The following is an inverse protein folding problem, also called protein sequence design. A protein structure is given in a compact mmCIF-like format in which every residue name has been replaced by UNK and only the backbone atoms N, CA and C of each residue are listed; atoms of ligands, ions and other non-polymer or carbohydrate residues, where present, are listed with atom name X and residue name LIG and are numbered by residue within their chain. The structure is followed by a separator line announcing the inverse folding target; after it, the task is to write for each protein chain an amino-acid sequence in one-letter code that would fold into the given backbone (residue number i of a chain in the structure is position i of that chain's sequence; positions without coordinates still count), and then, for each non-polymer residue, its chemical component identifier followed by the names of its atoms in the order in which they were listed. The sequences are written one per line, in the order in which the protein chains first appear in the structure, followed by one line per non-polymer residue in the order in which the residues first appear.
data_IF_068102653478
#
_entry.id   IF_068102653478
#
_cell.length_a   1.000
_cell.length_b   1.000
_cell.length_c   1.000
_cell.angle_alpha   90.00
_cell.angle_beta   90.00
_cell.angle_gamma   90.00
#
_symmetry.space_group_name_H-M   'P 1'
#
loop_
_entity.id
_entity.type
_entity.pdbx_description
1 polymer ?
#
# COMPACT_ATOMS: atom_id res chain seq x y z
N UNK A 1 -1.17 2.03 17.57
CA UNK A 1 -2.29 2.21 17.07
C UNK A 1 -1.85 3.17 16.01
N UNK A 2 -1.20 3.26 15.32
CA UNK A 2 0.15 4.49 14.41
C UNK A 2 0.66 4.18 13.50
N UNK A 3 1.31 3.26 13.37
CA UNK A 3 2.37 2.57 12.84
C UNK A 3 2.09 2.22 11.26
N UNK A 4 0.74 2.31 10.84
CA UNK A 4 0.53 2.51 9.50
C UNK A 4 0.29 3.60 8.84
N UNK A 5 -0.16 4.63 10.15
CA UNK A 5 -0.17 6.05 9.24
C UNK A 5 1.18 6.60 9.42
N UNK A 6 2.04 6.32 10.65
CA UNK A 6 3.80 7.29 10.44
C UNK A 6 4.62 6.42 9.30
N UNK A 7 4.37 5.08 9.05
CA UNK A 7 4.58 4.43 7.88
C UNK A 7 3.99 4.74 6.29
N UNK A 8 2.74 5.51 6.45
CA UNK A 8 2.10 6.12 4.98
C UNK A 8 3.03 7.43 4.64
N UNK A 9 3.56 7.80 6.07
CA UNK A 9 4.20 9.03 5.89
C UNK A 9 5.48 9.44 5.40
N UNK A 10 6.18 8.36 5.91
CA UNK A 10 7.85 7.77 5.86
C UNK A 10 7.81 7.45 4.21
N UNK A 11 6.92 6.94 3.84
CA UNK A 11 7.63 6.91 1.98
C UNK A 11 7.73 7.54 1.31
N UNK A 12 8.29 7.41 -0.01
CA UNK A 12 8.80 8.72 -0.75
C UNK A 12 7.46 9.28 -1.21
N UNK A 13 7.16 10.17 -2.39
CA UNK A 13 6.16 10.65 -3.08
C UNK A 13 5.57 9.34 -4.10
N UNK A 14 6.16 9.02 -4.63
CA UNK A 14 6.19 8.12 -5.45
C UNK A 14 5.71 6.58 -5.04
N UNK A 15 6.41 6.00 -3.93
CA UNK A 15 6.22 4.96 -3.41
C UNK A 15 4.69 5.53 -2.54
N UNK A 16 4.39 6.54 -1.95
CA UNK A 16 2.95 6.72 -0.97
C UNK A 16 1.80 6.55 -2.69
N UNK A 17 2.36 7.36 -3.76
CA UNK A 17 1.38 7.38 -4.99
C UNK A 17 0.96 5.94 -5.27
N UNK A 18 2.01 5.35 -5.42
CA UNK A 18 1.89 3.57 -5.68
C UNK A 18 0.92 2.73 -4.37
N UNK A 19 0.92 2.76 -3.29
CA UNK A 19 0.31 2.66 -2.21
C UNK A 19 -0.99 3.24 -2.20
N UNK A 20 -1.21 4.29 -2.84
CA UNK A 20 -2.66 5.21 -2.66
C UNK A 20 -3.40 4.07 -3.78
N UNK A 21 -2.73 3.89 -4.66
CA UNK A 21 -3.97 3.30 -6.24
C UNK A 21 -3.62 1.58 -5.57
N UNK A 22 -2.42 0.92 -4.71
CA UNK A 22 -2.97 -0.20 -4.47
C UNK A 22 -4.01 0.19 -3.55
N UNK A 23 -4.41 0.46 -2.51
CA UNK A 23 -5.18 0.70 -1.65
C UNK A 23 -6.36 0.70 -2.29
N UNK A 24 -6.42 1.47 -3.57
CA UNK A 24 -7.82 1.69 -3.76
C UNK A 24 -8.48 0.51 -4.90
N UNK A 25 -7.36 -0.06 -5.43
CA UNK A 25 -7.73 -1.45 -6.24
C UNK A 25 -7.37 -2.88 -5.67
N UNK A 26 -6.59 -3.29 -4.51
CA UNK A 26 -6.76 -4.19 -4.16
C UNK A 26 -8.31 -4.43 -3.05
N UNK A 27 -8.04 -6.00 -2.74
CA UNK A 27 -8.97 -6.04 -1.83
C UNK A 27 -8.70 -5.68 -0.21
N UNK A 28 -9.74 -4.99 0.21
CA UNK A 28 -8.97 -4.75 1.67
C UNK A 28 -10.28 -4.71 2.45
N UNK A 29 -11.15 -5.84 1.97
CA UNK A 29 -12.42 -6.30 3.38
C UNK A 29 -11.80 -6.82 4.64
N UNK A 30 -11.01 -6.78 4.78
CA UNK A 30 -10.20 -7.14 6.17
C UNK A 30 -10.07 -6.07 6.79
N UNK A 31 -9.44 -4.81 5.97
CA UNK A 31 -9.12 -4.30 7.02
C UNK A 31 -10.17 -2.81 7.01
N UNK A 32 -10.61 -2.48 8.67
CA UNK A 32 -11.07 -1.44 8.95
C UNK A 32 -11.63 -0.25 7.95
N UNK A 33 -12.65 0.42 7.62
CA UNK A 33 -13.03 1.18 6.80
C UNK A 33 -11.98 2.87 7.12
N UNK A 34 -12.16 2.43 8.71
CA UNK A 34 -11.75 4.18 9.07
C UNK A 34 -10.05 4.09 8.74
N UNK A 35 -9.59 3.01 8.62
CA UNK A 35 -8.06 3.06 8.12
C UNK A 35 -7.68 2.98 6.89
N UNK A 36 -8.93 2.57 6.06
CA UNK A 36 -8.64 2.83 4.95
C UNK A 36 -8.87 4.23 4.09
N UNK A 37 -9.78 4.67 4.98
CA UNK A 37 -9.79 6.11 4.90
C UNK A 37 -8.74 7.20 5.17
N UNK A 38 -8.58 6.97 6.31
CA UNK A 38 -7.74 8.02 6.80
C UNK A 38 -5.94 7.70 6.63
N UNK A 39 -6.30 6.20 5.82
CA UNK A 39 -4.45 5.91 4.78
C UNK A 39 -4.41 6.65 3.94
N UNK A 40 -6.18 6.51 3.31
CA UNK A 40 -6.33 7.28 1.61
C UNK A 40 -5.75 8.94 1.78
N UNK A 41 -6.06 9.54 2.57
CA UNK A 41 -5.86 11.09 3.04
C UNK A 41 -4.44 10.69 3.00
N UNK A 42 -3.48 10.13 4.54
CA UNK A 42 -2.64 10.35 4.78
C UNK A 42 -1.11 9.90 3.46
N UNK A 43 -1.78 9.28 2.00
CA UNK A 43 -0.61 8.69 1.25
C UNK A 43 -0.97 9.91 -0.19
N UNK A 44 -2.48 10.48 0.15
CA UNK A 44 -2.42 11.67 -1.07
C UNK A 44 -2.14 12.96 -0.57
N UNK A 45 -1.98 12.78 0.77
CA UNK A 45 -1.10 14.53 0.72
C UNK A 45 0.62 14.06 0.72
N UNK A 46 1.03 12.72 1.17
CA UNK A 46 2.59 12.84 0.49
C UNK A 46 2.35 12.64 -0.74
N UNK A 47 1.83 11.94 -1.48
CA UNK A 47 2.01 11.51 -3.01
C UNK A 47 1.49 13.26 -3.77
N UNK A 48 0.95 14.35 -3.16
CA UNK A 48 0.52 15.18 -3.80
C UNK A 48 1.92 16.22 -4.90
N UNK A 49 3.11 15.86 -4.67
CA UNK A 49 4.61 16.15 -5.79
C UNK A 49 4.63 16.13 -6.93
N UNK A 50 4.02 14.52 -7.38
CA UNK A 50 4.54 13.58 -8.27
C UNK A 50 3.39 13.97 -9.37
N UNK A 51 3.72 14.30 -10.89
CA UNK A 51 3.05 14.60 -12.04
C UNK A 51 2.66 13.14 -12.53
N UNK A 52 2.85 11.75 -12.61
CA UNK A 52 2.45 10.95 -13.57
C UNK A 52 2.75 9.33 -12.60
N UNK A 53 1.90 8.49 -13.07
CA UNK A 53 2.45 7.25 -13.16
C UNK A 53 2.94 6.80 -14.22
N UNK A 54 4.19 5.49 -14.20
CA UNK A 54 4.33 5.37 -15.40
C UNK A 54 4.15 3.89 -15.68
N UNK A 55 3.95 3.15 -16.81
CA UNK A 55 3.37 2.03 -17.08
C UNK A 55 4.00 0.87 -15.41
N UNK A 56 5.50 0.75 -15.56
CA UNK A 56 5.86 -0.30 -14.63
C UNK A 56 4.99 -0.26 -13.26
N UNK A 57 4.52 1.22 -12.85
CA UNK A 57 3.91 1.05 -11.60
C UNK A 57 2.48 0.49 -11.70
N UNK A 58 2.02 -0.11 -12.92
CA UNK A 58 1.03 -1.47 -12.42
C UNK A 58 1.12 -2.92 -12.22
N UNK A 59 2.13 -2.67 -12.54
CA UNK A 59 2.59 -4.32 -12.07
C UNK A 59 3.03 -4.02 -10.18
N UNK A 60 2.84 -3.92 -9.60
CA UNK A 60 2.68 -3.54 -8.18
C UNK A 60 1.14 -3.70 -7.54
N UNK A 61 0.63 -3.09 -8.34
CA UNK A 61 -1.31 -3.51 -8.00
C UNK A 61 -1.23 -4.62 -8.46
N UNK A 62 -1.60 -5.32 -9.49
CA UNK A 62 -1.12 -6.86 -9.62
C UNK A 62 -0.53 -7.69 -9.13
N UNK A 63 0.13 -7.59 -8.33
CA UNK A 63 1.01 -8.06 -7.60
C UNK A 63 0.52 -8.16 -5.86
N UNK A 64 0.47 -7.15 -5.42
CA UNK A 64 -0.22 -6.86 -4.06
C UNK A 64 -1.93 -7.65 -4.34
N UNK A 65 -2.53 -7.48 -5.56
CA UNK A 65 -3.71 -8.29 -5.21
C UNK A 65 -3.65 -9.65 -5.81
N UNK A 66 -2.56 -10.33 -6.36
CA UNK A 66 -2.32 -12.04 -6.43
C UNK A 66 -0.85 -12.46 -6.01
N UNK A 67 -0.68 -13.06 -4.96
CA UNK A 67 0.48 -13.89 -4.39
C UNK A 67 1.25 -13.98 -5.59
N UNK A 68 0.31 -15.37 -5.94
CA UNK A 68 1.07 -16.27 -7.39
C UNK A 68 1.60 -15.48 -8.39
N UNK A 69 1.44 -14.43 -8.66
CA UNK A 69 2.21 -13.30 -9.46
C UNK A 69 3.18 -13.01 -9.27
N UNK A 70 3.71 -12.87 -7.62
CA UNK A 70 5.09 -11.94 -7.37
C UNK A 70 6.32 -12.62 -8.35
N UNK A 71 6.00 -13.71 -8.37
CA UNK A 71 7.36 -14.82 -8.50
C UNK A 71 7.75 -14.23 -9.82
N UNK A 72 7.26 -12.88 -10.59
CA UNK A 72 7.46 -13.08 -11.93
C UNK A 72 7.86 -11.37 -12.06
N UNK A 73 7.33 -10.49 -11.00
CA UNK A 73 7.46 -9.37 -11.13
C UNK A 73 8.78 -8.75 -9.87
N UNK A 74 9.46 -9.61 -9.57
CA UNK A 74 10.54 -9.59 -8.47
C UNK A 74 11.63 -9.33 -8.97
N UNK A 75 12.13 -9.50 -10.91
CA UNK A 75 13.20 -9.19 -10.88
C UNK A 75 13.56 -7.72 -11.39
N UNK A 76 12.62 -6.87 -11.52
CA UNK A 76 12.57 -5.62 -11.71
C UNK A 76 11.58 -4.40 -11.13
N UNK A 77 11.15 -4.92 -9.99
CA UNK A 77 11.09 -3.92 -9.15
C UNK A 77 11.44 -2.96 -8.14
N UNK A 78 11.05 -1.46 -8.81
CA UNK A 78 12.06 -0.60 -8.07
C UNK A 78 11.40 -0.17 -6.58
N UNK A 79 12.34 0.25 -5.86
CA UNK A 79 12.39 0.20 -4.50
C UNK A 79 11.12 1.34 -4.06
N UNK A 80 10.84 2.03 -4.70
CA UNK A 80 8.99 2.19 -4.42
C UNK A 80 8.45 1.49 -4.39
N UNK A 81 7.90 0.54 -4.96
CA UNK A 81 7.37 -0.27 -5.66
C UNK A 81 7.14 -1.37 -3.94
N UNK A 82 8.45 -1.83 -3.68
CA UNK A 82 9.02 -2.44 -2.84
C UNK A 82 8.30 -1.83 -1.37
N UNK A 83 8.90 -0.53 -1.06
CA UNK A 83 8.28 0.04 -0.37
C UNK A 83 6.84 0.27 0.29
N UNK A 84 5.78 0.27 -1.37
CA UNK A 84 4.16 0.60 -1.35
C UNK A 84 3.68 -0.90 -0.91
N UNK A 85 4.53 -1.86 -1.49
CA UNK A 85 4.40 -3.44 -1.56
C UNK A 85 4.13 -3.55 -0.04
N UNK A 86 5.29 -3.21 0.72
CA UNK A 86 5.68 -3.72 2.38
C UNK A 86 4.82 -2.81 3.42
N UNK A 87 4.24 -1.34 2.68
CA UNK A 87 3.28 -0.89 3.96
C UNK A 87 2.01 -1.30 3.24
N UNK A 88 1.27 -1.38 2.36
CA UNK A 88 0.23 -2.56 2.38
C UNK A 88 0.16 -3.49 3.09
N UNK A 89 0.92 -4.68 2.88
CA UNK A 89 1.45 -5.81 3.73
C UNK A 89 1.35 -5.71 5.38
N UNK A 90 2.07 -4.88 5.84
CA UNK A 90 2.04 -4.03 7.29
C UNK A 90 0.33 -3.59 7.32
N UNK A 91 -0.06 -2.71 6.42
CA UNK A 91 -1.62 -2.02 7.06
C UNK A 91 -2.67 -3.65 7.16
N UNK A 92 -2.23 -4.68 6.37
CA UNK A 92 -3.44 -5.85 6.52
C UNK A 92 -3.21 -6.53 7.33
N UNK A 93 -1.96 -7.04 7.43
CA UNK A 93 -1.20 -7.35 9.01
C UNK A 93 -1.44 -6.95 10.31
N UNK A 94 -1.93 -5.56 10.44
CA UNK A 94 -1.99 -4.73 11.59
C UNK A 94 -3.73 -5.37 11.70
N UNK A 95 -4.22 -5.10 10.66
CA UNK A 95 -5.84 -4.86 10.34
C UNK A 95 -6.11 -6.32 10.97
N UNK A 96 -5.57 -7.10 10.87
CA UNK A 96 -5.71 -8.76 11.03
C UNK A 96 -5.33 -9.08 12.73
N UNK A 97 -4.38 -8.43 13.28
CA UNK A 97 -4.07 -8.98 14.63
C UNK A 97 -5.07 -7.59 15.49
N UNK A 98 -5.31 -6.55 14.71
CA UNK A 98 -6.28 -6.02 16.01
C UNK A 98 -7.91 -6.78 15.42
N UNK A 99 -8.07 -7.23 14.93
CA UNK A 99 -9.38 -8.07 14.62
C UNK A 99 -8.95 -9.87 15.70
N UNK A 100 -8.10 -10.38 15.68
CA UNK A 100 -7.43 -11.30 16.75
C UNK A 100 -7.69 -11.08 18.11
N UNK A 101 -6.73 -9.59 18.42
CA UNK A 101 -7.12 -8.84 19.66
C UNK A 101 -8.04 -8.97 20.12
N UNK A 102 -9.73 -8.63 19.30
CA UNK A 102 -11.09 -8.43 19.71
C UNK A 102 -11.47 -9.47 20.20
N UNK A 103 -11.37 -10.89 20.06
CA UNK A 103 -12.09 -12.12 20.22
C UNK A 103 -11.74 -12.36 21.48
#
# INVERSE_FOLDING_TARGET
MSDYLDAASRLSPRAARIALQTLLTADVSRVPTEWCEASAIALYARAAPVSDLTPDDWLTVASASRPSVGWIATRAETIEQINARTWFIGLRLDAEQHRLSRL
#
